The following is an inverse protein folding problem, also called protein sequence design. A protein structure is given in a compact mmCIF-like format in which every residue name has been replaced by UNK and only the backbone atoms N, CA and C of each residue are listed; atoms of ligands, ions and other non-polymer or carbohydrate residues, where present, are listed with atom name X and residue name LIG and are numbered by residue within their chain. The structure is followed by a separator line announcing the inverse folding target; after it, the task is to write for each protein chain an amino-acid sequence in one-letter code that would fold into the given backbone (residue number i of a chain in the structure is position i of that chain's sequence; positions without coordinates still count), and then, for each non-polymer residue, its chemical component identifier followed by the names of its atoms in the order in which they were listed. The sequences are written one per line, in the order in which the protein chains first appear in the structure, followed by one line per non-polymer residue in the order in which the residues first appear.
data_IF_432049987281
#
_entry.id   IF_432049987281
#
_cell.length_a   1.000
_cell.length_b   1.000
_cell.length_c   1.000
_cell.angle_alpha   90.00
_cell.angle_beta   90.00
_cell.angle_gamma   90.00
#
_symmetry.space_group_name_H-M   'P 1'
#
loop_
_entity.id
_entity.type
_entity.pdbx_description
1 polymer ?
#
# COMPACT_ATOMS: atom_id res chain seq x y z
N UNK A 1 31.58 -22.42 56.37
CA UNK A 1 32.04 -21.95 55.00
C UNK A 1 31.42 -22.02 53.51
N UNK A 2 30.78 -20.77 53.17
CA UNK A 2 29.96 -20.45 52.06
C UNK A 2 30.83 -20.21 50.53
N UNK A 3 31.27 -21.02 50.12
CA UNK A 3 32.31 -20.46 48.91
C UNK A 3 31.82 -20.62 47.61
N UNK A 4 30.17 -20.14 47.40
CA UNK A 4 29.99 -19.83 45.86
C UNK A 4 28.39 -19.62 46.13
N UNK A 5 28.33 -18.17 46.30
CA UNK A 5 27.29 -17.34 46.26
C UNK A 5 27.73 -16.10 44.82
N UNK A 6 27.47 -17.01 44.34
CA UNK A 6 27.42 -15.93 42.81
C UNK A 6 26.23 -15.09 42.31
N UNK A 7 26.04 -14.01 42.87
CA UNK A 7 25.47 -13.09 42.23
C UNK A 7 25.28 -13.00 41.05
N UNK A 8 24.33 -12.88 40.38
CA UNK A 8 23.64 -13.37 38.99
C UNK A 8 23.12 -11.69 39.11
N UNK A 9 23.89 -10.77 38.35
CA UNK A 9 23.04 -9.60 38.06
C UNK A 9 22.18 -9.24 37.28
N UNK A 10 21.10 -8.98 37.14
CA UNK A 10 19.93 -9.52 36.00
C UNK A 10 20.75 -8.44 34.66
N UNK A 11 20.56 -8.97 33.66
CA UNK A 11 21.42 -8.24 32.49
C UNK A 11 20.07 -7.31 32.23
N UNK A 12 20.45 -5.34 32.67
CA UNK A 12 19.59 -4.96 31.92
C UNK A 12 19.50 -4.78 30.27
N UNK A 13 18.53 -5.11 29.65
CA UNK A 13 18.09 -5.04 28.22
C UNK A 13 18.46 -3.18 28.06
N UNK A 14 19.71 -2.84 28.11
CA UNK A 14 19.83 -1.58 26.97
C UNK A 14 19.33 -1.46 26.28
N UNK A 15 18.84 -0.51 25.91
CA UNK A 15 17.48 0.16 24.78
C UNK A 15 17.27 -1.21 23.73
N UNK A 16 16.22 -0.73 22.92
CA UNK A 16 15.95 -1.55 21.91
C UNK A 16 16.79 -0.83 20.88
N UNK A 17 17.55 -2.15 20.35
CA UNK A 17 18.78 -1.93 19.09
C UNK A 17 17.86 -1.27 17.77
N UNK A 18 17.58 -0.63 17.10
CA UNK A 18 16.51 -0.56 16.21
C UNK A 18 16.86 -1.35 15.19
N UNK A 19 15.66 -2.45 14.85
CA UNK A 19 16.32 -3.43 13.49
C UNK A 19 16.79 -2.97 12.58
N UNK A 20 17.64 -2.90 11.97
CA UNK A 20 18.25 -2.63 10.74
C UNK A 20 17.55 -2.69 9.64
N UNK A 21 16.66 -3.77 9.83
CA UNK A 21 15.96 -4.27 8.57
C UNK A 21 14.68 -3.38 8.60
N UNK A 22 14.38 -2.26 7.10
CA UNK A 22 13.53 -1.71 6.84
C UNK A 22 12.15 -2.16 7.14
N UNK A 23 11.19 -1.62 7.75
CA UNK A 23 9.83 -2.66 7.53
C UNK A 23 9.39 -2.44 6.16
N UNK A 24 8.62 -3.80 5.75
CA UNK A 24 7.71 -3.80 4.43
C UNK A 24 9.19 -4.33 3.26
N UNK A 25 9.90 -4.74 3.27
CA UNK A 25 10.99 -5.48 2.55
C UNK A 25 10.13 -6.83 2.56
N UNK A 26 9.91 -7.27 3.12
CA UNK A 26 8.97 -9.15 2.71
C UNK A 26 7.58 -8.79 2.99
N UNK A 27 6.94 -9.76 1.94
CA UNK A 27 5.29 -9.99 2.31
C UNK A 27 5.25 -11.34 2.04
N UNK A 28 4.27 -11.93 2.86
CA UNK A 28 3.59 -13.47 3.29
C UNK A 28 3.02 -13.71 2.05
N UNK A 29 2.90 -14.25 1.20
CA UNK A 29 1.93 -14.60 0.00
C UNK A 29 0.21 -15.01 0.45
N UNK A 30 -0.86 -14.35 0.80
CA UNK A 30 -1.72 -15.38 1.27
C UNK A 30 -2.09 -16.41 0.15
N UNK A 31 -1.97 -17.01 -0.83
CA UNK A 31 -1.98 -18.05 -1.68
C UNK A 31 -1.17 -19.53 -1.15
N UNK A 32 0.34 -18.88 -1.13
CA UNK A 32 1.13 -20.26 -1.13
C UNK A 32 1.93 -19.78 0.35
N UNK A 33 1.61 -19.26 1.14
CA UNK A 33 2.26 -18.67 2.69
C UNK A 33 3.46 -18.77 2.81
N UNK A 34 4.34 -18.35 1.76
CA UNK A 34 5.84 -17.98 1.01
C UNK A 34 5.99 -16.51 0.99
N UNK A 35 7.48 -16.43 1.80
CA UNK A 35 7.80 -15.47 2.05
C UNK A 35 8.60 -14.53 0.59
N UNK A 36 8.15 -13.51 0.12
CA UNK A 36 8.15 -12.76 -1.11
C UNK A 36 9.37 -11.66 -0.53
N UNK A 37 10.19 -11.09 -1.41
CA UNK A 37 10.59 -9.95 -1.67
C UNK A 37 10.30 -8.61 -2.52
N UNK A 38 9.79 -7.74 -1.73
CA UNK A 38 8.75 -6.47 -2.55
C UNK A 38 9.35 -6.10 -3.54
N UNK A 39 10.68 -6.09 -4.26
CA UNK A 39 11.01 -5.43 -5.06
C UNK A 39 10.34 -6.98 -6.13
N UNK A 40 11.03 -8.08 -6.17
CA UNK A 40 10.66 -9.04 -6.50
C UNK A 40 9.08 -8.99 -7.53
N UNK A 41 8.26 -8.98 -6.05
CA UNK A 41 6.60 -8.31 -6.81
C UNK A 41 6.52 -7.40 -7.09
N UNK A 42 7.09 -6.10 -6.71
CA UNK A 42 6.76 -5.00 -7.52
C UNK A 42 7.34 -5.37 -9.27
N UNK A 43 8.68 -5.47 -9.64
CA UNK A 43 8.89 -6.57 -10.52
C UNK A 43 7.74 -7.35 -11.79
N UNK A 44 7.23 -8.26 -10.60
CA UNK A 44 6.90 -8.92 -11.61
C UNK A 44 5.13 -8.75 -11.61
N UNK A 45 4.52 -7.08 -11.64
CA UNK A 45 3.43 -6.54 -11.70
C UNK A 45 2.50 -7.06 -10.52
N UNK A 46 3.08 -6.99 -9.17
CA UNK A 46 2.24 -7.33 -8.07
C UNK A 46 1.24 -9.15 -7.94
N UNK A 47 2.08 -9.79 -8.76
CA UNK A 47 1.71 -11.07 -8.77
C UNK A 47 2.80 -12.15 -8.64
N UNK A 48 2.18 -13.17 -7.98
CA UNK A 48 3.28 -13.88 -6.74
C UNK A 48 4.13 -15.07 -7.63
N UNK A 49 5.63 -14.91 -7.80
CA UNK A 49 6.51 -15.76 -8.65
C UNK A 49 6.28 -16.97 -8.11
N UNK A 50 5.39 -17.60 -7.27
CA UNK A 50 5.32 -18.58 -6.74
C UNK A 50 4.10 -19.56 -7.09
N UNK A 51 2.91 -18.93 -7.19
CA UNK A 51 1.78 -19.53 -7.34
C UNK A 51 0.80 -18.62 -8.02
N UNK A 52 1.05 -17.49 -8.68
CA UNK A 52 0.51 -16.63 -9.74
C UNK A 52 -0.90 -16.02 -9.09
N UNK A 53 -0.61 -15.77 -7.55
CA UNK A 53 -1.49 -14.73 -6.59
C UNK A 53 -1.27 -13.41 -7.04
N UNK A 54 -2.81 -13.36 -7.37
CA UNK A 54 -2.49 -11.44 -7.72
C UNK A 54 -2.92 -10.50 -6.06
N UNK A 55 -1.75 -9.56 -5.95
CA UNK A 55 -2.03 -8.94 -5.03
C UNK A 55 -2.64 -7.39 -5.32
N UNK A 56 -3.16 -6.82 -4.19
CA UNK A 56 -3.70 -5.82 -4.47
C UNK A 56 -2.64 -4.47 -5.42
N UNK A 57 -3.23 -3.48 -6.51
CA UNK A 57 -2.48 -2.65 -7.16
C UNK A 57 -3.24 -1.25 -6.65
N UNK A 58 -2.42 -0.35 -6.50
CA UNK A 58 -3.32 0.66 -6.67
C UNK A 58 -3.44 1.16 -7.57
N UNK A 59 -3.98 2.37 -7.76
CA UNK A 59 -4.53 3.13 -8.77
C UNK A 59 -3.50 3.98 -9.59
N UNK A 60 -2.72 4.44 -8.87
CA UNK A 60 -2.22 4.97 -9.97
C UNK A 60 -0.59 3.93 -10.22
N UNK A 61 -0.10 2.81 -9.48
CA UNK A 61 0.58 1.66 -10.51
C UNK A 61 0.05 1.22 -11.38
N UNK A 62 -1.18 0.98 -11.59
CA UNK A 62 -2.04 0.15 -12.21
C UNK A 62 -2.21 1.26 -14.02
N UNK A 63 -1.82 2.71 -13.69
CA UNK A 63 -2.11 3.59 -14.62
C UNK A 63 -0.48 3.47 -15.00
N UNK A 64 0.43 3.44 -14.05
CA UNK A 64 1.85 3.29 -14.57
C UNK A 64 2.42 2.23 -15.37
N UNK A 65 2.04 1.28 -14.95
CA UNK A 65 2.07 -0.40 -15.75
C UNK A 65 0.76 -0.13 -17.47
N UNK A 66 0.10 0.62 -17.46
CA UNK A 66 -0.84 0.58 -18.84
C UNK A 66 0.15 1.61 -19.80
N UNK A 67 0.16 2.84 -19.26
CA UNK A 67 0.60 4.37 -20.15
C UNK A 67 2.15 3.89 -20.62
N UNK A 68 2.38 4.11 -21.60
CA UNK A 68 3.47 4.70 -22.42
C UNK A 68 4.42 5.55 -21.12
N UNK A 69 6.13 5.18 -20.82
CA UNK A 69 7.03 5.67 -20.01
C UNK A 69 6.34 6.27 -18.93
N UNK A 70 4.68 5.67 -18.19
CA UNK A 70 3.75 5.73 -16.87
C UNK A 70 3.50 7.35 -17.03
N UNK A 71 3.14 7.69 -18.37
CA UNK A 71 2.94 9.14 -18.41
C UNK A 71 1.07 9.44 -18.93
N UNK A 72 0.67 9.95 -18.32
CA UNK A 72 -1.00 9.86 -18.17
C UNK A 72 -1.27 11.33 -18.00
N UNK A 73 -2.06 11.84 -18.56
CA UNK A 73 -3.32 13.37 -18.07
C UNK A 73 -4.52 12.83 -16.96
N UNK A 74 -4.66 13.22 -15.85
CA UNK A 74 -5.77 12.70 -15.39
C UNK A 74 -6.92 13.83 -15.56
N UNK A 75 -7.89 13.10 -15.20
CA UNK A 75 -9.74 14.30 -15.82
C UNK A 75 -10.09 13.88 -14.62
N UNK A 76 -10.28 15.80 -14.13
CA UNK A 76 -11.91 15.26 -13.24
C UNK A 76 -11.40 15.11 -11.58
N UNK A 77 -10.13 15.37 -11.63
CA UNK A 77 -9.33 14.99 -10.26
C UNK A 77 -9.58 16.00 -9.03
N UNK A 78 -10.91 16.89 -9.23
CA UNK A 78 -10.95 18.05 -7.88
C UNK A 78 -12.47 17.68 -7.63
N UNK A 79 -13.13 16.51 -8.95
CA UNK A 79 -14.60 15.59 -8.62
C UNK A 79 -14.22 15.46 -6.75
N UNK A 80 -15.78 15.03 -6.30
CA UNK A 80 -15.65 14.73 -4.62
C UNK A 80 -17.12 14.25 -4.72
N UNK A 81 -17.41 12.95 -3.71
CA UNK A 81 -18.55 13.06 -3.64
C UNK A 81 -19.40 13.90 -3.10
N UNK A 82 -20.33 14.14 -3.11
CA UNK A 82 -21.63 14.62 -1.92
C UNK A 82 -22.13 13.91 -1.69
N UNK A 83 -23.06 14.42 0.07
CA UNK A 83 -23.87 13.54 0.62
C UNK A 83 -25.19 14.17 0.94
N UNK A 84 -26.06 14.20 -0.27
CA UNK A 84 -27.55 14.63 -0.58
C UNK A 84 -28.22 13.76 0.21
N UNK A 85 -27.98 12.41 0.78
CA UNK A 85 -29.11 12.08 1.81
C UNK A 85 -28.56 12.29 3.52
N UNK A 86 -27.40 12.83 3.44
CA UNK A 86 -27.01 13.17 4.76
C UNK A 86 -26.37 11.73 5.85
N UNK A 87 -26.49 10.96 5.38
CA UNK A 87 -26.08 9.50 5.60
C UNK A 87 -25.47 9.95 7.07
N UNK A 88 -25.64 8.78 8.07
CA UNK A 88 -25.01 8.67 9.01
C UNK A 88 -25.64 6.79 9.46
N UNK A 89 -24.42 6.78 9.73
CA UNK A 89 -23.97 5.07 10.24
C UNK A 89 -23.95 5.25 11.86
N UNK A 90 -22.76 4.30 12.13
CA UNK A 90 -21.50 4.80 13.00
C UNK A 90 -21.00 6.00 13.32
N UNK A 91 -20.65 6.73 12.24
CA UNK A 91 -19.97 7.94 11.79
C UNK A 91 -20.75 8.71 10.87
N UNK A 92 -20.79 10.34 10.43
CA UNK A 92 -21.34 10.74 9.47
C UNK A 92 -20.58 10.07 8.02
N UNK A 93 -21.30 10.17 7.37
CA UNK A 93 -20.34 9.86 5.88
C UNK A 93 -19.61 11.12 5.51
N UNK A 94 -19.73 12.52 5.76
CA UNK A 94 -18.88 13.44 5.34
C UNK A 94 -17.46 13.39 6.47
N UNK A 95 -18.15 12.75 7.83
CA UNK A 95 -16.16 12.97 8.27
C UNK A 95 -15.72 11.67 8.16
N UNK A 96 -16.19 10.29 7.54
CA UNK A 96 -15.70 9.27 6.91
C UNK A 96 -14.91 9.65 5.70
N UNK A 97 -15.58 10.59 4.73
CA UNK A 97 -15.34 10.94 3.48
C UNK A 97 -13.40 11.83 4.04
N UNK A 98 -13.90 12.90 4.79
CA UNK A 98 -12.74 13.69 5.57
C UNK A 98 -11.18 12.68 5.58
N UNK A 99 -11.56 11.22 6.28
CA UNK A 99 -10.82 10.57 7.17
C UNK A 99 -9.92 9.62 5.73
N UNK A 100 -10.95 9.58 4.97
CA UNK A 100 -10.41 8.85 3.83
C UNK A 100 -9.58 9.88 2.78
N UNK A 101 -10.01 10.58 2.40
CA UNK A 101 -9.31 11.67 1.62
C UNK A 101 -7.64 11.92 2.61
N UNK A 102 -7.65 12.27 3.81
CA UNK A 102 -6.31 12.43 4.69
C UNK A 102 -5.21 11.12 4.77
N UNK A 103 -6.14 10.36 4.37
CA UNK A 103 -5.69 8.77 4.52
C UNK A 103 -4.47 8.63 3.05
N UNK A 104 -5.83 8.80 2.00
CA UNK A 104 -5.07 8.37 0.56
C UNK A 104 -4.66 9.66 -0.29
N UNK A 105 -5.29 10.83 0.16
CA UNK A 105 -4.16 12.31 -0.85
C UNK A 105 -5.23 11.88 -1.43
N UNK A 106 -6.39 10.83 -1.84
CA UNK A 106 -7.59 10.92 -3.36
C UNK A 106 -8.88 11.70 -3.12
N UNK A 107 -9.53 12.39 -3.42
CA UNK A 107 -11.37 13.23 -3.49
C UNK A 107 -11.71 12.17 -4.15
N UNK A 108 -11.79 11.14 -4.57
CA UNK A 108 -12.44 10.13 -4.90
C UNK A 108 -11.80 8.98 -5.57
N UNK A 109 -12.42 7.62 -5.37
CA UNK A 109 -12.14 6.66 -5.35
C UNK A 109 -11.32 5.87 -7.12
N UNK A 110 -12.31 6.77 -7.98
CA UNK A 110 -12.11 6.81 -9.22
C UNK A 110 -10.92 7.95 -9.78
N UNK A 111 -9.98 7.22 -10.91
CA UNK A 111 -9.26 8.31 -11.41
C UNK A 111 -9.60 7.65 -13.34
N UNK A 112 -9.98 8.88 -13.19
CA UNK A 112 -10.45 8.68 -15.57
C UNK A 112 -8.76 9.43 -15.91
N UNK A 113 -8.16 8.65 -16.68
CA UNK A 113 -6.59 9.45 -17.08
C UNK A 113 -6.49 9.02 -18.87
N UNK A 114 -5.74 10.19 -19.25
CA UNK A 114 -6.12 9.37 -20.59
C UNK A 114 -4.27 9.51 -21.27
N UNK A 115 -3.88 8.52 -21.58
CA UNK A 115 -2.20 8.42 -21.91
C UNK A 115 -2.46 7.60 -23.22
N UNK A 116 -1.22 7.16 -23.24
CA UNK A 116 -0.21 6.83 -24.73
C UNK A 116 -0.28 5.36 -24.08
N UNK A 117 -0.54 4.08 -25.40
CA UNK A 117 -0.48 2.71 -24.60
C UNK A 117 -0.10 2.32 -26.45
N UNK A 118 1.07 1.41 -26.71
CA UNK A 118 1.49 0.69 -27.66
C UNK A 118 1.79 2.15 -28.36
N UNK A 119 2.05 3.22 -28.54
CA UNK A 119 1.85 4.43 -29.15
C UNK A 119 0.31 4.84 -29.63
N UNK A 120 -0.40 4.16 -29.11
CA UNK A 120 -1.96 4.81 -29.28
C UNK A 120 -2.41 5.03 -28.17
N UNK A 121 -3.10 6.40 -28.27
CA UNK A 121 -4.13 7.41 -27.37
C UNK A 121 -5.26 6.52 -26.96
N UNK A 122 -4.84 6.58 -25.71
CA UNK A 122 -5.96 5.02 -24.81
C UNK A 122 -6.47 6.17 -23.78
N UNK A 123 -8.04 5.96 -23.50
CA UNK A 123 -8.69 6.45 -21.90
C UNK A 123 -8.95 5.14 -20.84
N UNK A 124 -8.47 5.57 -19.47
CA UNK A 124 -8.57 4.47 -18.85
C UNK A 124 -9.61 4.90 -17.51
N UNK A 125 -10.70 4.87 -17.45
CA UNK A 125 -11.49 5.01 -15.86
C UNK A 125 -11.44 4.10 -15.15
#
# INVERSE_FOLDING_TARGET
MAWFKKTRKPIESTGEKPSRIPEGLWVKCPGCTQIIYNKDLDANQQVCPKCAHHFRISAADRLRSLFDDGKWTEHFSNLTSTDPLKFTDTKPYRNRLKDTIAKTGMKDAVIIATGSMDGDRKSVV
#
